data_IF_804683813163
#
_entry.id   IF_804683813163
#
_cell.length_a   1.000
_cell.length_b   1.000
_cell.length_c   1.000
_cell.angle_alpha   90.00
_cell.angle_beta   90.00
_cell.angle_gamma   90.00
#
_symmetry.space_group_name_H-M   'P 1'
#
loop_
_entity.id
_entity.type
_entity.pdbx_description
1 polymer ?
#
# COMPACT_ATOMS: atom_id res chain seq x y z
N UNK A 1 -16.63 -3.15 0.42
CA UNK A 1 -15.67 -2.49 -0.51
C UNK A 1 -14.49 -3.44 0.41
N UNK A 2 -13.25 -2.92 -1.01
CA UNK A 2 -12.22 -3.75 -0.62
C UNK A 2 -11.51 -2.37 0.25
N UNK A 3 -11.70 -2.00 1.16
CA UNK A 3 -10.65 -0.96 1.86
C UNK A 3 -8.91 -1.47 1.68
N UNK A 4 -8.63 -0.75 1.15
CA UNK A 4 -6.72 -0.40 1.29
C UNK A 4 -6.52 -0.64 2.31
N UNK A 5 -6.10 -1.62 3.04
CA UNK A 5 -5.60 -2.04 4.44
C UNK A 5 -4.86 -1.39 4.72
N UNK A 6 -3.87 -0.51 4.10
CA UNK A 6 -2.71 0.51 3.87
C UNK A 6 -3.23 1.61 3.75
N UNK A 7 -4.70 1.88 3.06
CA UNK A 7 -4.91 3.25 2.86
C UNK A 7 -3.97 4.58 2.26
N UNK A 8 -2.61 3.97 2.30
CA UNK A 8 -1.39 4.77 1.22
C UNK A 8 -1.40 4.00 -0.11
N UNK A 9 -0.92 5.37 -0.92
CA UNK A 9 -0.15 5.39 -2.45
C UNK A 9 1.34 5.30 -2.24
N UNK A 10 1.51 4.17 -2.95
CA UNK A 10 3.39 3.95 -3.19
C UNK A 10 3.36 4.78 -4.75
N UNK A 11 2.89 6.06 -4.83
CA UNK A 11 3.49 6.19 -6.39
C UNK A 11 5.01 6.85 -6.15
N UNK A 12 5.89 6.91 -5.00
CA UNK A 12 7.50 7.00 -4.77
C UNK A 12 7.92 5.56 -4.58
N UNK A 13 7.00 4.30 -4.67
CA UNK A 13 7.66 3.14 -4.44
C UNK A 13 8.14 2.39 -2.80
N UNK A 14 7.48 3.30 -2.14
CA UNK A 14 7.34 2.77 -0.69
C UNK A 14 6.16 3.42 -0.08
N UNK A 15 6.10 2.47 0.67
CA UNK A 15 4.99 2.37 1.96
C UNK A 15 5.08 2.78 2.91
N UNK A 16 4.64 3.75 4.00
CA UNK A 16 5.36 3.97 5.34
C UNK A 16 4.30 2.75 6.34
N UNK A 17 3.43 2.16 6.16
CA UNK A 17 2.38 1.69 7.30
C UNK A 17 3.35 0.28 7.16
N UNK A 18 3.61 -0.33 8.47
CA UNK A 18 3.94 -1.32 8.78
C UNK A 18 3.40 -2.80 8.85
N UNK A 19 3.72 -3.22 7.62
CA UNK A 19 3.16 -4.76 7.07
C UNK A 19 2.38 -4.18 5.68
N UNK A 20 2.60 -2.95 5.33
CA UNK A 20 2.02 -3.17 3.78
C UNK A 20 2.92 -3.01 2.74
N UNK A 21 2.90 -3.34 1.60
CA UNK A 21 3.98 -3.04 0.45
C UNK A 21 3.57 -2.38 -0.64
N UNK A 22 4.56 -2.34 -1.69
CA UNK A 22 3.83 -1.41 -2.73
C UNK A 22 4.02 -2.37 -3.58
N UNK A 23 3.21 -3.85 -3.17
CA UNK A 23 2.86 -4.73 -4.38
C UNK A 23 1.62 -4.72 -5.56
N UNK A 24 1.03 -3.62 -5.32
CA UNK A 24 -0.08 -3.22 -6.17
C UNK A 24 -0.22 -1.77 -6.21
N UNK A 25 0.82 -1.46 -7.14
CA UNK A 25 0.92 0.05 -7.74
C UNK A 25 0.18 0.38 -8.23
N UNK A 26 -1.15 2.00 -8.05
CA UNK A 26 0.02 2.68 -7.24
C UNK A 26 -0.66 2.68 -5.90
N UNK A 27 -0.98 1.68 -5.40
CA UNK A 27 -0.94 1.35 -4.13
C UNK A 27 -0.82 0.92 -3.22
N UNK A 28 -0.42 0.76 -1.89
CA UNK A 28 0.06 -0.23 -0.60
C UNK A 28 -1.18 -0.74 -0.38
N UNK A 29 -0.85 -2.18 -0.75
CA UNK A 29 -1.58 -3.31 -0.09
C UNK A 29 -0.67 -4.25 1.29
N UNK A 30 -1.74 -4.78 2.18
CA UNK A 30 -1.15 -5.25 2.71
C UNK A 30 -0.59 -6.71 2.50
N UNK A 31 0.55 -7.14 2.73
CA UNK A 31 1.05 -8.57 2.32
C UNK A 31 -0.17 -9.66 2.94
#
# INVERSE_FOLDING_TARGET
GSIPACGESCFKGKCYTPGCSCSKYPLCAKN
#
